data_IF_379310327019
#
_entry.id   IF_379310327019
#
_cell.length_a   1.000
_cell.length_b   1.000
_cell.length_c   1.000
_cell.angle_alpha   90.00
_cell.angle_beta   90.00
_cell.angle_gamma   90.00
#
_symmetry.space_group_name_H-M   'P 1'
#
loop_
_entity.id
_entity.type
_entity.pdbx_description
1 polymer ?
#
# COMPACT_ATOMS: atom_id res chain seq x y z
N UNK A 1 -14.62 17.30 14.65
CA UNK A 1 -13.15 16.59 14.92
C UNK A 1 -12.50 16.35 15.66
N UNK A 2 -11.88 16.69 17.04
CA UNK A 2 -11.16 16.08 17.91
C UNK A 2 -12.10 15.13 18.60
N UNK A 3 -13.44 15.39 18.62
CA UNK A 3 -14.32 14.18 19.54
C UNK A 3 -14.56 13.25 18.45
N UNK A 4 -14.31 13.32 17.07
CA UNK A 4 -14.66 12.03 16.54
C UNK A 4 -13.40 11.03 16.04
N UNK A 5 -12.25 12.15 16.30
CA UNK A 5 -11.13 11.59 16.02
C UNK A 5 -10.90 10.51 17.35
N UNK A 6 -11.34 10.75 18.69
CA UNK A 6 -11.06 10.33 19.97
C UNK A 6 -12.49 9.31 19.71
N UNK A 7 -13.47 9.36 19.64
CA UNK A 7 -14.42 8.22 19.12
C UNK A 7 -13.51 7.22 18.36
N UNK A 8 -13.11 7.21 17.38
CA UNK A 8 -12.42 6.64 16.05
C UNK A 8 -11.39 6.06 16.92
N UNK A 9 -10.30 6.69 17.67
CA UNK A 9 -9.16 6.01 18.93
C UNK A 9 -9.64 4.92 19.79
N UNK A 10 -10.74 5.51 20.39
CA UNK A 10 -11.07 4.55 21.94
C UNK A 10 -12.10 3.75 21.31
N UNK A 11 -12.96 3.89 20.96
CA UNK A 11 -13.95 2.97 20.54
C UNK A 11 -13.32 1.82 19.62
N UNK A 12 -13.02 1.94 18.17
CA UNK A 12 -11.95 1.25 17.62
C UNK A 12 -11.05 0.72 18.03
N UNK A 13 -10.13 0.97 19.37
CA UNK A 13 -9.38 0.42 19.47
C UNK A 13 -9.90 -0.26 20.90
N UNK A 14 -11.21 -0.38 21.45
CA UNK A 14 -11.63 -1.47 22.61
C UNK A 14 -12.34 -2.52 21.46
N UNK A 15 -12.82 -2.05 20.30
CA UNK A 15 -13.38 -3.30 19.53
C UNK A 15 -12.70 -4.32 18.81
N UNK A 16 -11.51 -3.43 18.82
CA UNK A 16 -10.33 -4.63 18.24
C UNK A 16 -10.22 -5.41 18.99
N UNK A 17 -9.80 -5.14 20.29
CA UNK A 17 -9.26 -5.99 21.47
C UNK A 17 -10.24 -7.14 21.62
N UNK A 18 -11.64 -6.65 21.45
CA UNK A 18 -12.56 -7.53 21.97
C UNK A 18 -12.82 -8.54 20.51
N UNK A 19 -12.89 -8.36 19.50
CA UNK A 19 -12.64 -8.98 18.48
C UNK A 19 -11.09 -10.06 18.56
N UNK A 20 -9.79 -8.99 19.24
CA UNK A 20 -8.90 -10.19 19.32
C UNK A 20 -8.90 -11.32 20.49
N UNK A 21 -9.89 -10.93 21.54
CA UNK A 21 -10.30 -12.27 22.59
C UNK A 21 -11.10 -13.07 22.06
N UNK A 22 -11.67 -12.68 21.10
CA UNK A 22 -12.89 -13.75 20.15
C UNK A 22 -12.40 -14.33 19.26
N UNK A 23 -10.91 -14.48 19.15
CA UNK A 23 -10.07 -14.86 18.30
C UNK A 23 -10.59 -14.60 16.84
N UNK A 24 -11.26 -13.53 16.67
CA UNK A 24 -11.12 -13.11 15.17
C UNK A 24 -9.88 -11.55 14.96
N UNK A 25 -10.05 -11.46 13.73
CA UNK A 25 -8.84 -10.28 13.13
C UNK A 25 -9.22 -8.78 13.60
N UNK A 26 -8.25 -8.06 14.32
CA UNK A 26 -8.50 -6.77 14.89
C UNK A 26 -9.58 -5.75 14.17
N UNK A 27 -9.63 -5.79 12.43
CA UNK A 27 -9.49 -5.01 11.54
C UNK A 27 -11.34 -5.35 11.67
N UNK A 28 -12.00 -6.78 11.74
CA UNK A 28 -12.97 -6.85 12.02
C UNK A 28 -13.98 -5.53 13.23
N UNK A 29 -13.16 -5.42 14.42
CA UNK A 29 -13.45 -4.75 15.55
C UNK A 29 -13.50 -3.10 14.83
N UNK A 30 -12.60 -2.87 13.48
CA UNK A 30 -12.38 -1.86 13.40
C UNK A 30 -13.37 -0.91 12.61
N UNK A 31 -13.56 -1.83 11.76
CA UNK A 31 -14.39 -2.09 10.70
C UNK A 31 -16.30 -1.80 11.13
N UNK A 32 -16.45 -2.60 11.67
CA UNK A 32 -17.81 -2.30 12.86
C UNK A 32 -17.76 -0.87 13.56
N UNK A 33 -16.95 -0.77 14.10
CA UNK A 33 -16.81 0.73 14.50
C UNK A 33 -17.10 1.87 13.68
N UNK A 34 -16.18 1.75 12.61
CA UNK A 34 -16.61 2.68 11.60
C UNK A 34 -17.77 3.04 10.73
N UNK A 35 -18.55 1.35 10.75
CA UNK A 35 -20.00 1.35 10.18
C UNK A 35 -20.87 2.03 11.46
N UNK A 36 -20.69 1.59 12.71
CA UNK A 36 -21.69 2.35 13.68
C UNK A 36 -21.68 3.77 13.32
N UNK A 37 -20.48 3.80 14.10
CA UNK A 37 -20.27 5.30 14.18
C UNK A 37 -20.29 6.91 13.10
N UNK A 38 -20.73 5.84 11.85
CA UNK A 38 -19.92 6.76 10.56
C UNK A 38 -22.17 7.08 10.06
N UNK A 39 -21.44 7.52 9.37
CA UNK A 39 -23.15 8.62 9.07
C UNK A 39 -24.30 7.69 8.95
N UNK A 40 -24.76 6.53 8.25
CA UNK A 40 -25.87 5.61 8.35
C UNK A 40 -25.96 5.02 9.35
N UNK A 41 -25.57 4.91 10.94
CA UNK A 41 -25.99 4.51 11.99
C UNK A 41 -26.33 5.26 12.69
N UNK A 42 -25.09 5.85 13.53
CA UNK A 42 -25.31 6.86 14.55
C UNK A 42 -24.99 8.15 14.19
N UNK A 43 -23.94 8.33 12.92
CA UNK A 43 -23.81 9.86 12.48
C UNK A 43 -23.16 10.59 13.60
N UNK A 44 -22.26 9.76 14.25
CA UNK A 44 -21.44 10.71 15.58
C UNK A 44 -19.85 11.48 14.73
N UNK A 45 -19.69 11.26 13.41
CA UNK A 45 -18.49 11.79 12.81
C UNK A 45 -18.84 12.64 12.11
N UNK A 46 -18.09 13.53 12.69
CA UNK A 46 -17.83 15.08 11.82
C UNK A 46 -17.52 14.87 10.70
N UNK A 47 -18.39 15.60 9.60
CA UNK A 47 -17.92 16.18 8.01
C UNK A 47 -16.76 16.01 8.00
N UNK A 48 -16.09 17.47 8.74
CA UNK A 48 -14.73 17.78 8.43
C UNK A 48 -13.94 16.12 8.29
N UNK A 49 -14.03 14.97 9.32
CA UNK A 49 -12.99 13.88 9.06
C UNK A 49 -13.42 13.19 8.01
N UNK A 50 -14.88 12.89 7.56
CA UNK A 50 -14.89 12.68 6.23
C UNK A 50 -14.90 12.96 4.75
N UNK A 51 -14.61 14.21 4.90
CA UNK A 51 -14.07 15.06 3.78
C UNK A 51 -12.68 14.80 3.65
N UNK A 52 -11.57 14.88 5.20
CA UNK A 52 -10.30 14.45 4.70
C UNK A 52 -9.94 12.71 4.67
N UNK A 53 -11.11 11.96 5.00
CA UNK A 53 -10.64 10.56 4.96
C UNK A 53 -9.94 9.99 4.07
N UNK A 54 -9.81 10.53 2.64
CA UNK A 54 -8.80 9.86 1.89
C UNK A 54 -7.55 10.07 2.10
N UNK A 55 -7.07 11.43 2.55
CA UNK A 55 -5.83 11.70 2.56
C UNK A 55 -5.16 11.17 4.16
N UNK A 56 -6.40 10.89 5.18
CA UNK A 56 -6.00 9.84 6.32
C UNK A 56 -5.28 8.73 6.16
N UNK A 57 -6.19 8.05 4.96
CA UNK A 57 -5.81 6.61 4.28
C UNK A 57 -4.74 6.69 3.89
N UNK A 58 -4.37 7.75 2.86
CA UNK A 58 -3.00 7.55 1.94
C UNK A 58 -1.83 7.72 3.48
N UNK A 59 -1.62 8.54 3.92
CA UNK A 59 -0.99 8.90 4.92
C UNK A 59 -0.67 7.65 6.00
N UNK A 60 -1.71 6.99 6.75
CA UNK A 60 -2.06 5.52 7.11
C UNK A 60 -0.90 4.88 6.03
N UNK A 61 -1.28 4.69 5.01
CA UNK A 61 -0.78 3.46 3.75
C UNK A 61 0.82 3.83 3.97
N UNK A 62 1.30 5.38 3.44
CA UNK A 62 2.46 5.47 3.73
C UNK A 62 3.39 5.33 4.85
N UNK A 63 3.04 5.33 5.95
CA UNK A 63 3.59 4.71 7.53
C UNK A 63 3.41 3.72 7.02
N UNK A 64 2.74 2.19 7.23
CA UNK A 64 2.93 0.95 6.90
C UNK A 64 3.92 1.14 5.60
N UNK A 65 3.82 1.05 4.73
CA UNK A 65 5.12 0.76 3.83
C UNK A 65 6.47 1.24 4.14
N UNK A 66 6.60 2.34 4.53
CA UNK A 66 7.93 2.78 5.03
C UNK A 66 8.19 2.10 6.63
N UNK A 67 7.48 1.41 7.33
CA UNK A 67 7.54 0.50 8.23
C UNK A 67 7.99 -0.97 7.42
N UNK A 68 7.15 -1.25 6.13
CA UNK A 68 8.13 -2.40 5.28
C UNK A 68 9.00 -2.46 5.15
N UNK A 69 9.71 -0.90 4.12
CA UNK A 69 11.06 -0.66 3.62
C UNK A 69 11.68 -0.93 4.55
N UNK A 70 11.68 -0.13 5.79
CA UNK A 70 12.83 -0.34 6.63
C UNK A 70 12.70 -1.53 7.75
N UNK A 71 11.82 -2.58 7.35
CA UNK A 71 12.09 -3.69 8.03
C UNK A 71 12.73 -5.11 6.53
N UNK A 72 12.84 -4.52 5.41
CA UNK A 72 13.36 -5.31 4.70
C UNK A 72 14.96 -5.57 4.61
N UNK A 73 15.36 -6.29 4.26
CA UNK A 73 16.85 -6.48 4.06
C UNK A 73 16.84 -6.73 2.38
N UNK A 74 18.44 -6.08 2.10
CA UNK A 74 18.43 -6.00 0.56
C UNK A 74 19.00 -7.42 0.12
N UNK A 75 20.26 -8.34 1.10
CA UNK A 75 20.30 -9.57 0.88
C UNK A 75 19.34 -10.53 0.68
N UNK A 76 18.24 -10.74 1.59
CA UNK A 76 16.86 -11.00 0.94
C UNK A 76 16.23 -11.06 0.00
N UNK A 77 16.17 -10.01 -0.16
CA UNK A 77 15.61 -9.14 -1.45
C UNK A 77 15.97 -9.58 -2.81
N UNK A 78 17.18 -9.84 -3.31
CA UNK A 78 18.20 -10.25 -3.69
C UNK A 78 17.55 -11.34 -4.08
N UNK A 79 17.90 -12.50 -2.81
CA UNK A 79 17.66 -14.22 -3.29
C UNK A 79 16.24 -14.30 -3.78
N UNK A 80 14.73 -13.11 -3.38
CA UNK A 80 13.59 -13.37 -4.08
C UNK A 80 13.57 -12.46 -5.36
N UNK A 81 13.82 -11.70 -5.50
CA UNK A 81 14.02 -10.94 -7.04
C UNK A 81 12.85 -11.65 -8.39
N UNK A 82 12.75 -12.42 -8.35
CA UNK A 82 12.40 -13.16 -9.82
C UNK A 82 11.22 -13.81 -8.72
N UNK A 83 10.84 -14.58 -7.97
CA UNK A 83 9.77 -15.03 -7.26
C UNK A 83 9.20 -13.76 -7.11
N UNK A 84 9.84 -12.40 -6.27
CA UNK A 84 8.66 -11.14 -5.90
C UNK A 84 8.00 -10.99 -6.94
N UNK A 85 8.52 -10.95 -8.21
CA UNK A 85 7.92 -10.16 -10.18
C UNK A 85 6.85 -11.42 -9.80
N UNK A 86 6.92 -12.58 -9.81
CA UNK A 86 5.77 -13.43 -10.05
C UNK A 86 5.00 -13.09 -8.87
N UNK A 87 5.05 -12.93 -7.91
CA UNK A 87 3.99 -13.44 -6.98
C UNK A 87 3.09 -11.55 -6.44
N UNK A 88 3.63 -10.74 -7.64
CA UNK A 88 3.25 -9.59 -7.80
C UNK A 88 2.20 -9.34 -8.87
N UNK A 89 2.40 -10.70 -9.86
CA UNK A 89 1.61 -10.41 -11.40
C UNK A 89 0.72 -11.73 -11.14
N UNK A 90 0.78 -12.83 -10.81
CA UNK A 90 0.46 -14.00 -11.44
C UNK A 90 -0.47 -14.40 -10.28
N UNK A 91 -0.56 -14.11 -9.20
CA UNK A 91 -1.71 -14.49 -8.17
C UNK A 91 -3.10 -13.52 -8.97
N UNK A 92 -2.79 -12.03 -8.52
CA UNK A 92 -3.85 -11.02 -9.30
C UNK A 92 -4.75 -11.25 -10.70
N UNK A 93 -3.38 -11.99 -12.01
CA UNK A 93 -3.73 -12.18 -13.11
C UNK A 93 -4.88 -13.34 -13.18
N UNK A 94 -4.40 -14.54 -12.57
CA UNK A 94 -5.67 -15.33 -12.04
C UNK A 94 -6.58 -15.29 -11.57
N UNK A 95 -6.78 -14.37 -11.16
CA UNK A 95 -8.12 -13.76 -9.93
C UNK A 95 -8.83 -12.96 -11.20
N UNK A 96 -8.66 -12.07 -11.76
CA UNK A 96 -8.90 -11.62 -12.51
C UNK A 96 -9.55 -12.34 -14.10
N UNK A 97 -8.87 -13.21 -14.11
CA UNK A 97 -9.00 -14.13 -15.44
C UNK A 97 -10.03 -15.06 -14.73
N UNK A 98 -10.51 -15.26 -13.44
CA UNK A 98 -10.97 -16.54 -12.98
C UNK A 98 -12.50 -15.48 -13.09
N UNK A 99 -12.70 -13.90 -12.72
CA UNK A 99 -14.06 -13.30 -12.86
C UNK A 99 -14.33 -13.11 -14.05
N UNK A 100 -13.46 -12.93 -14.43
CA UNK A 100 -13.57 -12.29 -16.24
C UNK A 100 -14.32 -13.89 -16.98
N UNK A 101 -14.12 -14.69 -16.52
CA UNK A 101 -14.73 -16.20 -16.81
C UNK A 101 -16.14 -16.92 -16.37
N UNK A 102 -16.20 -16.31 -14.75
CA UNK A 102 -16.94 -16.90 -14.10
C UNK A 102 -18.37 -15.71 -14.18
N UNK A 103 -17.80 -14.73 -13.69
CA UNK A 103 -18.84 -13.69 -13.40
C UNK A 103 -20.17 -13.31 -14.11
N UNK A 104 -19.35 -12.90 -15.47
CA UNK A 104 -21.24 -13.05 -16.25
C UNK A 104 -21.77 -14.10 -15.99
N UNK A 105 -21.32 -15.17 -15.55
CA UNK A 105 -22.64 -16.24 -16.21
C UNK A 105 -22.96 -16.41 -14.27
N UNK A 106 -22.32 -15.62 -13.32
CA UNK A 106 -22.88 -15.64 -12.06
C UNK A 106 -23.80 -14.28 -11.37
N UNK A 107 -23.58 -13.19 -11.67
CA UNK A 107 -24.26 -12.29 -11.86
C UNK A 107 -24.53 -11.19 -12.67
N UNK A 108 -24.87 -11.71 -14.11
CA UNK A 108 -25.30 -11.02 -14.81
C UNK A 108 -24.67 -9.92 -15.72
N UNK A 109 -23.42 -10.04 -15.43
CA UNK A 109 -22.81 -8.41 -15.52
C UNK A 109 -21.85 -8.82 -16.87
N UNK A 110 -21.58 -7.71 -17.59
CA UNK A 110 -20.50 -7.49 -18.87
C UNK A 110 -19.17 -8.14 -18.40
N UNK A 111 -18.65 -9.11 -19.52
CA UNK A 111 -17.04 -9.27 -19.26
C UNK A 111 -15.92 -8.24 -19.18
N UNK A 112 -16.39 -6.76 -19.25
CA UNK A 112 -15.36 -5.81 -19.21
C UNK A 112 -15.76 -5.38 -17.33
N UNK A 113 -17.19 -5.58 -17.26
CA UNK A 113 -17.45 -5.42 -15.58
C UNK A 113 -16.70 -6.22 -14.68
N UNK A 114 -16.67 -7.56 -15.42
CA UNK A 114 -16.02 -8.81 -14.46
C UNK A 114 -15.01 -8.03 -14.53
N UNK A 115 -13.90 -8.15 -15.20
CA UNK A 115 -12.88 -7.58 -15.02
C UNK A 115 -12.42 -6.50 -14.27
N UNK A 116 -13.50 -5.40 -14.30
CA UNK A 116 -13.22 -4.79 -13.55
C UNK A 116 -12.92 -5.00 -11.97
N UNK A 117 -14.20 -6.07 -11.62
CA UNK A 117 -14.41 -6.17 -10.71
C UNK A 117 -12.96 -7.52 -9.90
N UNK A 118 -12.53 -8.21 -11.08
CA UNK A 118 -11.65 -9.05 -10.39
C UNK A 118 -10.04 -8.13 -10.41
N UNK A 119 -10.19 -7.36 -10.91
CA UNK A 119 -8.84 -6.32 -10.55
C UNK A 119 -9.32 -5.60 -8.80
N UNK A 120 -10.13 -5.25 -8.57
CA UNK A 120 -10.50 -3.98 -7.50
C UNK A 120 -10.02 -5.78 -6.32
N UNK A 121 -10.73 -6.77 -6.28
CA UNK A 121 -10.66 -7.78 -5.85
C UNK A 121 -9.10 -8.56 -5.16
N UNK A 122 -8.97 -8.64 -6.90
CA UNK A 122 -7.43 -9.35 -6.48
C UNK A 122 -5.66 -8.41 -6.29
N UNK A 123 -6.46 -7.07 -5.64
CA UNK A 123 -5.73 -6.49 -5.12
C UNK A 123 -5.08 -6.28 -3.69
N UNK A 124 -4.28 -6.82 -3.17
CA UNK A 124 -3.44 -7.50 -1.82
C UNK A 124 -3.25 -6.23 -1.01
N UNK A 125 -4.20 -6.55 -0.04
CA UNK A 125 -3.66 -4.93 1.01
C UNK A 125 -2.42 -5.01 1.51
N UNK A 126 -1.49 -4.19 1.57
CA UNK A 126 -0.09 -3.86 2.29
C UNK A 126 -0.43 -3.97 3.75
N UNK A 127 -1.58 -3.06 4.25
CA UNK A 127 -1.57 -2.72 5.58
C UNK A 127 -2.27 -3.95 6.53
N UNK A 128 -2.61 -5.11 5.60
CA UNK A 128 -2.98 -6.38 6.38
C UNK A 128 -1.91 -7.49 6.47
N UNK A 129 -1.12 -7.59 5.25
CA UNK A 129 0.12 -7.98 4.91
C UNK A 129 1.38 -8.06 5.85
N UNK A 130 1.43 -6.69 5.65
CA UNK A 130 3.40 -5.66 6.28
C UNK A 130 2.96 -6.30 7.52
N UNK A 131 2.51 -5.89 8.66
CA UNK A 131 2.13 -6.19 10.02
C UNK A 131 2.35 -8.01 10.33
N UNK A 132 1.55 -8.65 9.23
CA UNK A 132 1.81 -9.94 9.87
C UNK A 132 3.18 -11.03 9.29
N UNK A 133 3.43 -10.49 8.29
CA UNK A 133 5.17 -10.69 7.89
C UNK A 133 6.11 -10.26 8.70
N UNK A 134 5.97 -9.18 9.23
CA UNK A 134 7.00 -8.72 10.20
C UNK A 134 6.68 -9.25 10.75
N UNK A 135 5.60 -9.76 11.62
CA UNK A 135 5.43 -10.60 13.19
C UNK A 135 5.80 -11.82 13.04
N UNK A 136 5.80 -12.45 12.02
CA UNK A 136 6.31 -14.09 11.59
C UNK A 136 8.06 -14.09 11.24
N UNK A 137 8.80 -12.73 10.49
CA UNK A 137 10.19 -12.51 10.68
C UNK A 137 10.64 -12.17 12.28
N UNK A 138 10.06 -11.35 13.24
CA UNK A 138 10.48 -11.80 14.24
C UNK A 138 9.96 -12.77 15.41
N UNK A 139 9.00 -13.68 15.09
CA UNK A 139 8.92 -15.12 15.47
C UNK A 139 10.02 -16.05 14.79
N UNK A 140 10.96 -16.02 13.44
CA UNK A 140 11.64 -16.45 12.91
C UNK A 140 10.84 -17.84 12.21
N UNK A 141 9.66 -17.28 11.53
CA UNK A 141 8.69 -18.27 10.92
C UNK A 141 8.54 -18.03 9.79
N UNK A 142 9.14 -19.05 8.94
CA UNK A 142 9.49 -18.88 7.05
C UNK A 142 10.58 -18.05 6.46
N UNK A 143 11.63 -17.75 7.75
CA UNK A 143 12.86 -16.73 7.31
C UNK A 143 13.41 -17.62 6.70
N UNK A 144 14.05 -18.55 7.00
CA UNK A 144 15.07 -19.57 6.64
C UNK A 144 14.64 -19.44 4.72
N UNK A 145 13.81 -19.28 4.52
CA UNK A 145 13.53 -19.32 2.50
C UNK A 145 13.20 -17.79 3.03
N UNK A 146 13.26 -16.87 3.19
CA UNK A 146 13.06 -15.70 3.11
C UNK A 146 11.19 -15.47 2.54
N UNK A 147 10.53 -16.28 2.87
CA UNK A 147 9.21 -16.14 2.85
C UNK A 147 8.02 -14.98 3.08
N UNK A 148 8.65 -14.41 4.45
CA UNK A 148 7.97 -13.19 4.71
C UNK A 148 8.42 -12.17 4.22
N UNK A 149 9.75 -11.70 3.41
CA UNK A 149 10.15 -10.99 2.25
C UNK A 149 9.86 -10.93 1.17
N UNK A 150 9.65 -11.86 0.79
CA UNK A 150 8.93 -12.26 -0.41
C UNK A 150 7.57 -11.99 -0.52
N UNK A 151 6.81 -12.39 0.50
CA UNK A 151 5.06 -11.95 0.39
C UNK A 151 5.10 -10.48 0.32
N UNK A 152 6.23 -9.98 1.27
CA UNK A 152 6.09 -8.01 1.51
C UNK A 152 6.49 -7.86 -0.06
N UNK A 153 7.59 -7.97 -0.38
CA UNK A 153 8.06 -7.20 -1.92
C UNK A 153 6.98 -7.85 -3.19
N UNK A 154 6.11 -8.85 -3.14
CA UNK A 154 5.40 -9.25 -4.06
C UNK A 154 4.17 -8.53 -3.61
N UNK A 155 3.55 -8.16 -2.36
CA UNK A 155 2.37 -7.32 -2.32
C UNK A 155 2.20 -5.67 -2.29
N UNK A 156 4.02 -5.36 -2.45
CA UNK A 156 4.49 -3.93 -2.58
C UNK A 156 4.17 -3.63 -4.60
N UNK A 157 4.44 -4.25 -4.79
CA UNK A 157 4.32 -4.73 -6.51
C UNK A 157 3.30 -4.44 -6.86
N UNK A 158 2.50 -5.67 -6.18
CA UNK A 158 0.87 -5.87 -6.71
C UNK A 158 -0.04 -4.94 -6.91
N UNK A 159 -0.01 -3.82 -6.16
CA UNK A 159 -0.90 -2.40 -5.84
C UNK A 159 -1.03 -1.78 -7.38
N UNK A 160 0.83 -1.99 -8.04
CA UNK A 160 0.99 -1.07 -9.32
C UNK A 160 0.22 -1.83 -9.95
N UNK A 161 0.43 -3.20 -10.28
CA UNK A 161 0.06 -4.32 -11.80
C UNK A 161 -1.77 -4.33 -11.41
N UNK A 162 -2.19 -4.01 -10.23
CA UNK A 162 -3.24 -4.03 -10.29
C UNK A 162 -4.19 -2.78 -10.83
N UNK A 163 -3.85 -1.77 -10.14
CA UNK A 163 -4.06 -0.14 -10.13
C UNK A 163 -4.54 0.01 -11.63
N UNK A 164 -3.20 -0.36 -12.69
CA UNK A 164 -3.02 -0.33 -14.17
C UNK A 164 -4.34 -1.13 -14.70
N UNK A 165 -4.24 -2.07 -14.77
CA UNK A 165 -5.42 -3.12 -15.01
C UNK A 165 -6.85 -2.34 -14.81
N UNK A 166 -6.84 -2.17 -13.48
CA UNK A 166 -8.18 -1.86 -13.45
C UNK A 166 -8.58 -0.11 -13.96
N UNK A 167 -7.59 0.41 -13.76
CA UNK A 167 -7.73 1.94 -14.80
C UNK A 167 -8.09 1.61 -16.20
N UNK A 168 -7.28 0.60 -17.00
CA UNK A 168 -7.25 0.42 -18.21
C UNK A 168 -8.93 -0.48 -18.65
N UNK A 169 -9.43 -1.06 -17.83
CA UNK A 169 -10.30 -2.04 -17.80
C UNK A 169 -11.58 -0.96 -17.53
N UNK A 170 -11.53 -0.12 -16.28
CA UNK A 170 -12.95 0.96 -16.17
C UNK A 170 -12.57 1.90 -17.74
N UNK A 171 -11.68 2.22 -18.23
CA UNK A 171 -11.45 3.24 -19.17
C UNK A 171 -12.59 2.50 -20.81
N UNK A 172 -12.08 1.08 -20.43
CA UNK A 172 -12.24 0.08 -21.69
C UNK A 172 -14.23 0.11 -21.62
N UNK A 173 -14.96 0.20 -19.85
CA UNK A 173 -16.14 0.23 -19.40
C UNK A 173 -16.82 1.57 -19.78
N UNK A 174 -16.12 2.62 -19.87
CA UNK A 174 -16.94 4.00 -20.15
C UNK A 174 -16.30 4.60 -21.87
N UNK A 175 -15.88 3.12 -22.37
CA UNK A 175 -16.02 3.46 -24.10
C UNK A 175 -14.96 4.00 -24.61
N UNK A 176 -13.68 4.19 -23.21
CA UNK A 176 -12.63 4.64 -23.96
C UNK A 176 -11.58 3.51 -24.71
N UNK A 177 -10.51 3.87 -25.43
CA UNK A 177 -9.89 3.47 -26.30
C UNK A 177 -8.70 2.70 -25.14
N UNK A 178 -8.57 1.63 -26.00
CA UNK A 178 -7.07 1.15 -24.71
C UNK A 178 -5.95 1.23 -25.51
N UNK A 179 -4.91 1.81 -24.73
CA UNK A 179 -3.70 2.25 -25.32
C UNK A 179 -2.71 1.52 -25.03
N UNK A 180 -1.81 0.88 -25.85
CA UNK A 180 -0.49 0.11 -25.91
C UNK A 180 0.11 0.40 -24.74
N UNK A 181 0.07 2.21 -24.95
CA UNK A 181 1.30 2.21 -24.07
C UNK A 181 0.69 2.49 -22.25
N UNK A 182 -0.56 2.31 -21.96
CA UNK A 182 -0.63 1.91 -20.74
C UNK A 182 -0.14 0.87 -19.80
N UNK A 183 -0.17 -0.33 -20.72
CA UNK A 183 1.24 -1.14 -20.28
C UNK A 183 2.12 -0.69 -20.26
N UNK A 184 2.88 -0.48 -21.03
CA UNK A 184 4.08 -0.11 -21.19
C UNK A 184 4.50 0.80 -19.85
N UNK A 185 3.45 1.45 -19.63
CA UNK A 185 3.75 2.69 -18.25
C UNK A 185 3.79 1.97 -16.95
N UNK A 186 3.73 0.17 -16.68
CA UNK A 186 3.79 -0.56 -15.70
C UNK A 186 4.88 -0.52 -15.41
N UNK A 187 5.95 -1.11 -15.97
CA UNK A 187 7.29 -1.54 -15.83
C UNK A 187 8.17 0.20 -16.09
N UNK A 188 7.35 0.73 -16.30
CA UNK A 188 8.39 2.23 -16.21
C UNK A 188 8.02 2.99 -14.82
N UNK A 189 6.45 2.98 -14.58
CA UNK A 189 6.42 3.66 -13.24
C UNK A 189 7.16 3.01 -12.10
N UNK A 190 7.26 1.32 -12.48
CA UNK A 190 8.33 0.72 -11.24
C UNK A 190 9.33 1.12 -10.47
N UNK A 191 9.85 1.27 -12.40
CA UNK A 191 11.37 1.68 -12.27
C UNK A 191 11.99 2.82 -12.13
N UNK A 192 11.18 3.84 -12.04
CA UNK A 192 11.22 5.63 -12.04
C UNK A 192 10.69 5.29 -10.48
N UNK A 193 10.14 4.80 -9.81
CA UNK A 193 9.55 4.78 -9.02
C UNK A 193 10.67 4.23 -7.95
N UNK A 194 11.32 3.10 -8.07
CA UNK A 194 12.55 2.45 -7.10
C UNK A 194 13.63 3.39 -7.59
N UNK A 195 13.75 3.47 -8.60
CA UNK A 195 14.89 4.64 -8.95
C UNK A 195 15.10 5.85 -7.99
N UNK A 196 14.35 6.90 -8.06
CA UNK A 196 14.10 8.04 -7.56
C UNK A 196 13.64 7.35 -6.20
N UNK A 197 13.28 6.75 -5.40
CA UNK A 197 13.31 6.79 -3.83
C UNK A 197 14.83 5.73 -3.52
N UNK A 198 15.52 5.23 -4.34
CA UNK A 198 16.68 4.97 -3.91
C UNK A 198 17.93 5.94 -4.12
N UNK A 199 17.53 7.05 -5.40
CA UNK A 199 18.60 8.32 -4.98
C UNK A 199 18.27 9.17 -3.73
N UNK A 200 16.66 9.40 -3.47
CA UNK A 200 16.58 10.45 -2.28
C UNK A 200 16.87 9.79 -0.89
N UNK A 201 16.58 8.32 -0.66
CA UNK A 201 17.19 7.15 -0.03
C UNK A 201 18.87 7.85 0.73
N UNK A 202 19.46 7.28 -1.07
CA UNK A 202 20.70 7.65 -1.05
C UNK A 202 21.46 8.79 -0.25
N UNK A 203 20.59 10.20 -0.68
CA UNK A 203 20.97 11.69 0.06
C UNK A 203 20.54 11.95 1.29
N UNK A 204 19.71 11.06 1.53
CA UNK A 204 19.18 11.06 3.29
C UNK A 204 20.21 10.54 3.84
N UNK A 205 20.97 9.09 3.51
CA UNK A 205 22.42 8.83 3.84
C UNK A 205 23.24 9.70 4.52
N UNK A 206 23.50 10.25 2.82
CA UNK A 206 24.41 11.21 3.39
C UNK A 206 24.08 12.50 3.86
N UNK A 207 23.08 12.85 4.18
CA UNK A 207 22.51 13.90 5.15
C UNK A 207 22.84 13.55 6.56
N UNK A 208 22.50 12.27 7.26
CA UNK A 208 21.88 12.13 8.28
C UNK A 208 23.63 11.27 8.83
N UNK A 209 24.33 11.42 7.91
CA UNK A 209 25.95 10.68 8.29
C UNK A 209 26.53 12.23 8.86
N UNK A 210 26.37 13.19 7.28
CA UNK A 210 27.11 14.56 7.77
C UNK A 210 26.77 15.12 9.33
N UNK A 211 25.32 14.64 9.42
CA UNK A 211 24.56 15.33 10.45
C UNK A 211 25.17 14.80 11.61
N UNK A 212 25.19 13.48 11.92
CA UNK A 212 25.79 12.68 12.70
C UNK A 212 27.15 13.29 12.91
N UNK A 213 28.06 13.17 11.86
CA UNK A 213 29.46 13.61 12.30
C UNK A 213 29.65 14.89 12.97
N UNK A 214 29.05 16.23 12.41
CA UNK A 214 28.56 17.43 13.22
C UNK A 214 28.20 17.34 14.33
N UNK A 215 27.45 16.90 15.30
CA UNK A 215 26.71 17.06 16.17
C UNK A 215 26.69 15.94 17.34
N UNK A 216 27.19 14.81 16.65
CA UNK A 216 27.42 13.63 17.58
C UNK A 216 26.06 12.97 17.60
N UNK A 217 24.97 13.37 17.81
CA UNK A 217 23.43 12.86 17.97
C UNK A 217 22.78 13.50 17.18
N UNK A 218 21.79 13.12 16.24
CA UNK A 218 20.68 12.80 15.65
C UNK A 218 19.34 12.20 16.18
N UNK A 219 18.29 12.65 16.84
CA UNK A 219 17.56 12.26 17.39
C UNK A 219 16.43 11.69 16.90
N UNK A 220 16.25 10.54 17.16
CA UNK A 220 15.09 9.44 16.30
C UNK A 220 14.34 10.22 16.05
N UNK A 221 13.69 10.63 16.85
CA UNK A 221 11.83 11.32 16.85
C UNK A 221 12.68 12.35 15.36
N UNK A 222 13.45 13.25 15.09
CA UNK A 222 13.89 14.09 13.69
C UNK A 222 14.03 13.43 12.61
N UNK A 223 14.98 11.89 12.78
CA UNK A 223 14.47 10.95 11.36
C UNK A 223 13.38 10.63 11.06
N UNK A 224 12.56 10.51 12.25
CA UNK A 224 10.78 9.90 11.38
C UNK A 224 10.49 10.98 10.93
N UNK A 225 10.49 12.45 11.66
CA UNK A 225 9.92 13.42 10.78
C UNK A 225 10.15 13.94 9.41
N UNK A 226 11.98 13.67 9.24
CA UNK A 226 12.53 14.12 7.91
C UNK A 226 11.64 12.89 7.20
N UNK A 227 11.90 11.43 7.23
CA UNK A 227 11.73 10.71 6.60
C UNK A 227 10.11 10.65 6.12
N UNK A 228 9.33 10.75 7.00
CA UNK A 228 8.03 11.34 6.68
C UNK A 228 7.66 12.16 5.79
N UNK A 229 8.13 13.17 6.23
CA UNK A 229 7.85 14.34 5.41
C UNK A 229 8.59 14.10 3.67
N UNK A 230 9.40 13.40 3.15
CA UNK A 230 10.27 13.04 2.06
C UNK A 230 9.03 12.77 1.94
N UNK A 231 8.77 11.06 2.20
CA UNK A 231 7.81 10.82 1.59
C UNK A 231 6.46 10.78 1.68
N UNK A 232 5.99 11.81 1.90
CA UNK A 232 5.09 12.81 1.32
C UNK A 232 5.19 13.67 0.48
N UNK A 233 6.39 14.17 0.19
CA UNK A 233 6.67 15.10 -0.60
C UNK A 233 6.99 13.63 -2.09
N UNK A 234 7.36 12.31 -1.95
CA UNK A 234 7.68 11.71 -2.99
C UNK A 234 5.73 11.29 -3.70
N UNK A 235 5.01 11.11 -3.15
CA UNK A 235 3.63 11.22 -2.92
C UNK A 235 3.08 12.53 -4.25
N UNK A 236 3.11 13.67 -3.52
CA UNK A 236 3.19 14.76 -3.76
C UNK A 236 3.84 14.98 -5.41
N UNK A 237 4.64 14.29 -5.40
CA UNK A 237 5.89 14.47 -6.95
C UNK A 237 4.83 13.22 -8.10
N UNK A 238 4.22 12.26 -7.33
CA UNK A 238 3.38 11.17 -8.18
C UNK A 238 2.51 11.73 -8.78
N UNK A 239 1.48 12.84 -8.00
CA UNK A 239 0.24 13.30 -8.38
C UNK A 239 0.92 14.55 -9.34
N UNK A 240 2.02 15.54 -9.02
CA UNK A 240 2.26 16.23 -9.78
C UNK A 240 2.87 15.76 -11.33
N UNK A 241 3.33 14.77 -11.25
CA UNK A 241 4.25 14.19 -12.64
C UNK A 241 2.99 12.97 -13.22
N UNK A 242 2.05 13.32 -13.00
CA UNK A 242 0.78 12.21 -13.23
C UNK A 242 0.70 12.32 -14.90
N UNK A 243 0.66 13.36 -15.34
CA UNK A 243 0.25 14.38 -16.69
C UNK A 243 1.10 14.16 -17.61
N UNK A 244 2.55 13.98 -17.37
CA UNK A 244 3.97 13.76 -17.70
C UNK A 244 4.68 12.37 -18.18
N UNK A 245 4.64 11.69 -16.69
CA UNK A 245 4.96 10.57 -16.21
C UNK A 245 4.97 9.56 -15.17
N UNK A 246 4.48 8.70 -15.23
CA UNK A 246 4.08 7.68 -14.29
C UNK A 246 4.83 7.57 -13.47
N UNK A 247 4.96 7.56 -12.48
CA UNK A 247 6.03 7.43 -11.06
C UNK A 247 5.09 6.74 -9.83
N UNK A 248 5.71 5.62 -9.64
CA UNK A 248 5.15 5.41 -8.42
C UNK A 248 5.76 6.04 -7.14
N UNK A 249 4.62 7.33 -6.34
CA UNK A 249 5.51 7.03 -4.86
C UNK A 249 4.98 6.55 -4.05
N UNK A 250 4.45 5.44 -3.67
CA UNK A 250 4.48 4.40 -3.02
C UNK A 250 5.77 3.44 -2.81
N UNK A 251 6.13 3.23 -4.17
CA UNK A 251 7.22 2.26 -4.46
C UNK A 251 8.22 3.11 -4.43
N UNK A 252 8.75 4.34 -4.41
CA UNK A 252 9.70 5.39 -4.00
C UNK A 252 9.77 5.51 -2.22
N UNK A 253 8.79 5.62 -1.92
CA UNK A 253 8.00 5.38 -0.46
C UNK A 253 9.05 4.14 0.22
N UNK A 254 8.78 3.25 -0.47
CA UNK A 254 9.65 1.67 0.05
C UNK A 254 10.95 2.06 -0.20
N UNK A 255 11.12 1.73 -1.27
CA UNK A 255 12.70 2.03 -1.83
C UNK A 255 13.77 2.99 -0.95
N UNK A 256 12.99 4.46 -0.79
CA UNK A 256 14.03 5.12 -0.01
C UNK A 256 14.15 4.58 1.58
N UNK A 257 12.94 4.11 2.21
CA UNK A 257 13.36 3.47 3.45
C UNK A 257 14.27 2.36 3.31
N UNK A 258 14.42 1.32 2.11
CA UNK A 258 15.81 0.68 2.23
C UNK A 258 17.01 1.12 2.34
#
# INVERSE_FOLDING_TARGET
MLTSLAFIFLIGLSMAAICQKLKLPRIIGMLITGIVLGPYVLNLLDPSILSISSELRQMALIIILLKAGLSLNLSDLKKVGRPAIMMSCVPASFEILAFFLFAPYLLEVSRIEAAVMGAVLGAVSPAVVVPRMVQFMDSRYGTQKSIPQLVMAGASCDDIFVIVLFTTFVSMAQGGQVHIMDFVNIPISIILGIALGALVGFLLSIFFETAYAHKHCVRNSMKVIIVLGISFMLMAIESWAEDFVSISGLLAGVSMAF
#
